data_IF_388965095142
#
_entry.id   IF_388965095142
#
_cell.length_a   1.000
_cell.length_b   1.000
_cell.length_c   1.000
_cell.angle_alpha   90.00
_cell.angle_beta   90.00
_cell.angle_gamma   90.00
#
_symmetry.space_group_name_H-M   'P 1'
#
loop_
_entity.id
_entity.type
_entity.pdbx_description
1 polymer ?
#
# COMPACT_ATOMS: atom_id res chain seq x y z
N UNK A 1 -26.72 -13.19 52.48
CA UNK A 1 -28.08 -12.97 51.15
C UNK A 1 -27.25 -11.98 50.36
N UNK A 2 -27.22 -12.47 49.06
CA UNK A 2 -26.15 -11.58 47.96
C UNK A 2 -27.14 -10.33 47.23
N UNK A 3 -26.88 -9.35 46.96
CA UNK A 3 -27.47 -8.41 46.38
C UNK A 3 -26.47 -8.32 45.52
N UNK A 4 -27.14 -8.86 44.04
CA UNK A 4 -26.51 -8.63 42.88
C UNK A 4 -27.18 -7.04 42.02
N UNK A 5 -25.67 -6.56 42.09
CA UNK A 5 -25.44 -5.22 41.20
C UNK A 5 -25.40 -5.75 39.70
N UNK A 6 -26.61 -5.07 38.74
CA UNK A 6 -26.19 -4.99 37.52
C UNK A 6 -26.05 -3.96 37.03
N UNK A 7 -25.27 -3.84 36.55
CA UNK A 7 -24.51 -2.95 35.68
C UNK A 7 -25.03 -2.95 34.29
N UNK A 8 -25.47 -1.73 33.51
CA UNK A 8 -25.73 -1.97 32.33
C UNK A 8 -24.46 -1.80 31.29
N UNK A 9 -24.59 -2.77 30.60
CA UNK A 9 -23.43 -2.55 29.87
C UNK A 9 -23.81 -1.28 28.51
N UNK A 10 -23.04 -0.36 28.25
CA UNK A 10 -22.86 0.61 27.57
C UNK A 10 -22.28 0.15 26.05
N UNK A 11 -23.51 0.35 25.27
CA UNK A 11 -23.08 -0.06 23.63
C UNK A 11 -21.66 0.29 23.52
N UNK A 12 -21.00 -0.37 22.87
CA UNK A 12 -19.61 0.04 21.54
C UNK A 12 -19.72 0.72 21.25
N UNK A 13 -18.89 1.89 21.71
CA UNK A 13 -18.77 3.26 20.66
C UNK A 13 -18.50 3.11 19.45
N UNK A 14 -19.76 3.42 18.38
CA UNK A 14 -19.44 3.30 16.87
C UNK A 14 -18.45 4.43 16.38
N UNK A 15 -17.29 4.25 15.95
CA UNK A 15 -16.40 4.71 15.31
C UNK A 15 -16.91 5.21 14.00
N UNK A 16 -16.49 6.55 14.09
CA UNK A 16 -17.39 7.04 12.64
C UNK A 16 -16.25 6.96 11.09
N UNK A 17 -16.64 6.33 10.58
CA UNK A 17 -16.99 6.06 9.60
C UNK A 17 -16.11 7.70 8.56
N UNK A 18 -14.91 7.03 8.55
CA UNK A 18 -14.27 8.42 7.86
C UNK A 18 -14.80 8.42 6.28
N UNK A 19 -15.33 9.62 6.16
CA UNK A 19 -15.95 9.57 4.73
C UNK A 19 -14.80 10.27 3.55
N UNK A 20 -13.59 9.54 4.14
CA UNK A 20 -12.50 10.03 3.35
C UNK A 20 -11.65 9.11 2.40
N UNK A 21 -11.64 7.82 2.40
CA UNK A 21 -11.15 6.43 1.90
C UNK A 21 -11.43 6.33 0.53
N UNK A 22 -12.36 6.62 0.04
CA UNK A 22 -12.55 6.12 -1.42
C UNK A 22 -12.33 6.99 -2.43
N UNK A 23 -11.80 6.63 -3.27
CA UNK A 23 -10.80 7.16 -4.30
C UNK A 23 -11.57 6.87 -5.52
N UNK A 24 -11.62 7.61 -6.65
CA UNK A 24 -11.95 7.58 -8.19
C UNK A 24 -10.60 7.01 -8.62
N UNK A 25 -11.06 6.30 -9.58
CA UNK A 25 -9.51 5.86 -10.75
C UNK A 25 -8.83 7.09 -11.07
N UNK A 26 -9.80 8.08 -11.46
CA UNK A 26 -9.09 9.72 -11.98
C UNK A 26 -8.13 9.89 -10.82
N UNK A 27 -8.36 9.80 -9.64
CA UNK A 27 -7.28 10.54 -8.74
C UNK A 27 -5.88 9.54 -8.54
N UNK A 28 -5.76 8.43 -8.93
CA UNK A 28 -4.83 7.54 -8.69
C UNK A 28 -3.99 7.09 -10.19
N UNK A 29 -2.81 7.89 -10.30
CA UNK A 29 -1.44 7.37 -10.91
C UNK A 29 -0.67 6.60 -10.62
N UNK A 30 -0.77 5.12 -11.89
CA UNK A 30 0.44 4.33 -11.58
C UNK A 30 1.72 5.06 -11.58
N UNK A 31 3.02 4.96 -11.32
CA UNK A 31 4.10 5.10 -10.94
C UNK A 31 4.67 3.78 -11.70
N UNK A 32 4.74 2.37 -10.40
CA UNK A 32 5.22 1.26 -11.08
C UNK A 32 4.42 0.34 -10.41
N UNK A 33 4.53 -0.74 -9.84
CA UNK A 33 3.86 -1.78 -9.60
C UNK A 33 3.58 -1.53 -8.07
N UNK A 34 4.53 -0.96 -7.32
CA UNK A 34 4.19 -0.51 -5.63
C UNK A 34 3.92 0.84 -5.60
N UNK A 35 4.60 1.74 -6.44
CA UNK A 35 4.66 3.40 -6.01
C UNK A 35 3.16 4.31 -7.42
N UNK A 36 2.29 4.66 -6.21
CA UNK A 36 1.47 5.87 -7.24
C UNK A 36 1.29 7.38 -6.55
N UNK A 37 0.67 7.88 -7.43
CA UNK A 37 0.26 8.88 -6.75
C UNK A 37 -1.13 9.21 -6.86
N UNK A 38 -1.46 9.99 -5.69
CA UNK A 38 -2.92 9.99 -4.96
C UNK A 38 -3.14 11.64 -5.32
N UNK A 39 -4.56 12.44 -6.25
CA UNK A 39 -4.68 13.59 -5.78
C UNK A 39 -4.97 14.21 -4.77
N UNK A 40 -3.89 15.32 -4.81
CA UNK A 40 -4.10 16.07 -3.53
C UNK A 40 -3.18 15.61 -2.24
N UNK A 41 -2.43 14.62 -2.78
CA UNK A 41 -1.45 14.26 -1.80
C UNK A 41 0.31 14.79 -2.23
N UNK A 42 0.62 15.40 -0.98
CA UNK A 42 1.65 16.20 -1.26
C UNK A 42 2.91 15.17 -1.92
N UNK A 43 2.71 14.41 -1.57
CA UNK A 43 4.73 13.30 -2.34
C UNK A 43 3.68 11.92 -2.60
N UNK A 44 4.28 10.96 -3.71
CA UNK A 44 3.91 9.75 -4.55
C UNK A 44 3.98 8.88 -2.84
N UNK A 45 3.04 7.59 -3.23
CA UNK A 45 2.59 6.90 -2.11
C UNK A 45 3.60 5.70 -2.49
N UNK A 46 4.11 4.94 -1.68
CA UNK A 46 4.69 3.48 -1.29
C UNK A 46 3.70 3.07 -0.95
N UNK A 47 3.53 1.78 -1.68
CA UNK A 47 2.41 0.47 -1.13
C UNK A 47 3.60 -0.30 -0.46
N UNK A 48 2.80 -0.76 0.74
CA UNK A 48 3.31 -1.20 1.71
C UNK A 48 3.09 -2.99 1.69
N UNK A 49 3.78 -3.91 2.34
CA UNK A 49 3.65 -5.05 2.44
C UNK A 49 4.04 -6.23 1.29
N UNK A 50 4.41 -5.47 0.13
CA UNK A 50 5.31 -6.15 -1.30
C UNK A 50 5.85 -5.13 -1.69
N UNK A 51 7.04 -5.71 -2.20
CA UNK A 51 7.90 -5.04 -3.31
C UNK A 51 7.82 -5.58 -4.95
N UNK A 52 7.11 -5.16 -5.41
CA UNK A 52 7.35 -4.77 -7.13
C UNK A 52 8.72 -4.64 -7.26
N UNK A 53 8.94 -5.35 -8.99
CA UNK A 53 10.02 -4.77 -9.89
C UNK A 53 10.01 -3.79 -9.97
N UNK A 54 11.45 -3.41 -10.06
CA UNK A 54 11.20 -1.59 -10.59
C UNK A 54 11.50 -1.43 -12.36
N UNK A 55 10.72 -0.53 -12.82
CA UNK A 55 10.84 -0.29 -14.35
C UNK A 55 11.45 0.54 -14.33
N UNK A 56 12.04 1.87 -14.27
CA UNK A 56 13.05 2.94 -14.34
C UNK A 56 14.41 2.92 -14.40
N UNK A 57 15.15 1.47 -12.91
CA UNK A 57 16.34 1.39 -13.15
C UNK A 57 16.16 0.03 -12.46
N UNK A 58 15.88 -0.76 -13.70
CA UNK A 58 15.93 -2.50 -13.57
C UNK A 58 17.00 -2.85 -13.56
N UNK A 59 17.65 -4.12 -12.83
CA UNK A 59 19.08 -4.86 -12.45
C UNK A 59 19.39 -5.50 -13.38
N UNK A 60 18.32 -5.85 -14.44
CA UNK A 60 18.47 -6.84 -15.65
C UNK A 60 17.26 -6.70 -16.62
N UNK A 61 17.29 -7.23 -17.67
CA UNK A 61 15.71 -7.10 -18.87
C UNK A 61 14.74 -8.23 -18.39
N UNK A 62 14.69 -9.05 -17.70
CA UNK A 62 13.35 -9.99 -16.61
C UNK A 62 12.96 -9.22 -15.36
N UNK A 63 13.91 -8.61 -14.43
CA UNK A 63 13.62 -7.32 -13.83
C UNK A 63 12.00 -6.57 -14.17
N UNK A 64 12.73 -5.91 -15.98
CA UNK A 64 12.44 -4.82 -16.40
C UNK A 64 10.77 -5.78 -16.85
N UNK A 65 10.58 -6.35 -17.85
CA UNK A 65 9.90 -7.34 -18.43
C UNK A 65 8.40 -7.19 -17.34
N UNK A 66 9.11 -7.87 -15.81
CA UNK A 66 7.92 -8.12 -14.78
C UNK A 66 7.34 -6.83 -14.14
N UNK A 67 8.48 -6.18 -13.85
CA UNK A 67 7.55 -4.27 -13.35
C UNK A 67 6.69 -3.92 -14.35
N UNK A 68 7.07 -3.77 -15.65
CA UNK A 68 6.04 -3.35 -16.70
C UNK A 68 4.71 -4.49 -16.56
N UNK A 69 4.56 -5.40 -16.26
CA UNK A 69 3.54 -6.09 -16.36
C UNK A 69 3.05 -5.71 -14.88
N UNK A 70 3.58 -5.72 -13.95
CA UNK A 70 3.48 -5.13 -12.76
C UNK A 70 2.64 -4.10 -12.52
N UNK A 71 3.31 -3.07 -12.86
CA UNK A 71 2.65 -1.78 -13.20
C UNK A 71 1.59 -1.88 -14.34
N UNK A 72 0.94 -2.72 -15.54
CA UNK A 72 -0.04 -2.60 -16.56
C UNK A 72 -1.30 -3.07 -15.59
N UNK A 73 -0.68 -4.07 -14.82
CA UNK A 73 -2.03 -5.13 -14.32
C UNK A 73 -2.41 -4.34 -12.79
N UNK A 74 -1.51 -3.30 -11.93
CA UNK A 74 -1.87 -2.14 -10.66
C UNK A 74 -3.08 -1.21 -11.55
N UNK A 75 -2.62 -1.03 -12.77
CA UNK A 75 -3.27 0.34 -13.64
C UNK A 75 -5.13 -0.54 -14.28
N UNK A 76 -4.33 -1.79 -14.37
CA UNK A 76 -5.87 -2.63 -14.65
C UNK A 76 -7.27 -3.06 -13.60
N UNK A 77 -6.62 -3.07 -12.54
CA UNK A 77 -7.03 -2.96 -11.11
C UNK A 77 -8.15 -1.43 -11.12
N UNK A 78 -6.94 -0.31 -10.92
CA UNK A 78 -7.58 0.67 -10.31
C UNK A 78 -8.79 0.86 -11.46
N UNK A 79 -8.12 0.65 -12.56
CA UNK A 79 -9.46 1.28 -14.16
C UNK A 79 -10.67 0.55 -13.70
N UNK A 80 -10.52 -0.92 -13.60
CA UNK A 80 -11.79 -1.92 -13.47
C UNK A 80 -12.34 -1.83 -11.83
N UNK A 81 -12.72 -1.23 -11.25
CA UNK A 81 -12.63 -0.82 -9.87
C UNK A 81 -14.02 -0.50 -9.80
N UNK A 82 -15.00 -1.17 -9.22
CA UNK A 82 -16.25 -0.25 -8.90
C UNK A 82 -15.83 0.66 -7.43
N UNK A 83 -15.15 -0.07 -6.43
CA UNK A 83 -14.55 0.85 -5.44
C UNK A 83 -13.01 0.71 -5.09
N UNK A 84 -12.65 1.64 -4.71
CA UNK A 84 -11.07 1.79 -4.89
C UNK A 84 -11.00 2.73 -3.44
N UNK A 85 -10.25 2.10 -2.34
CA UNK A 85 -9.85 2.16 -1.04
C UNK A 85 -8.93 2.39 -0.63
N UNK A 86 -8.15 3.62 0.03
CA UNK A 86 -6.99 4.04 0.35
C UNK A 86 -6.59 3.70 1.83
N UNK A 87 -6.15 3.33 2.41
CA UNK A 87 -5.81 3.23 3.99
C UNK A 87 -3.92 3.77 4.23
N UNK A 88 -3.77 5.09 4.62
CA UNK A 88 -2.63 5.58 4.52
C UNK A 88 -1.96 5.15 5.96
N UNK A 89 -0.53 4.39 6.22
CA UNK A 89 0.11 3.84 7.31
C UNK A 89 0.91 4.60 7.43
N UNK A 90 1.56 4.65 8.90
CA UNK A 90 3.10 5.19 8.97
C UNK A 90 3.84 4.35 8.21
N UNK A 91 5.25 4.96 7.75
CA UNK A 91 6.04 4.26 7.03
C UNK A 91 6.96 3.60 8.10
N UNK A 92 7.68 2.60 7.66
CA UNK A 92 8.72 1.76 8.28
C UNK A 92 9.84 2.60 8.51
N UNK A 93 10.11 3.84 9.03
CA UNK A 93 11.37 4.80 9.39
C UNK A 93 11.49 5.27 10.86
N UNK A 94 12.78 6.15 11.08
CA UNK A 94 13.04 6.34 12.16
C UNK A 94 12.18 7.51 12.54
N UNK A 95 11.62 8.01 14.05
CA UNK A 95 10.41 8.71 14.53
C UNK A 95 11.65 10.38 13.75
N UNK A 96 10.70 10.65 13.40
CA UNK A 96 10.90 12.33 12.52
C UNK A 96 11.77 12.22 11.50
N UNK A 97 11.71 11.26 10.77
CA UNK A 97 12.09 11.13 9.61
C UNK A 97 10.79 11.18 8.56
N UNK A 98 9.99 10.76 8.67
CA UNK A 98 8.41 10.31 7.52
C UNK A 98 8.25 11.56 6.99
N UNK A 99 8.06 11.61 5.70
CA UNK A 99 8.36 12.43 4.85
C UNK A 99 9.25 13.39 4.24
N UNK A 100 10.70 12.96 4.80
CA UNK A 100 11.73 13.31 4.36
C UNK A 100 12.31 12.24 3.66
N UNK A 101 13.60 13.00 2.44
CA UNK A 101 14.47 11.82 1.69
C UNK A 101 14.99 10.61 2.52
N UNK A 102 15.51 10.81 3.98
CA UNK A 102 15.84 9.53 4.87
C UNK A 102 14.70 8.80 5.12
N UNK A 103 13.61 8.55 4.44
CA UNK A 103 12.15 7.74 4.97
C UNK A 103 11.90 7.72 3.41
N UNK A 104 11.88 6.47 3.19
CA UNK A 104 11.28 6.11 1.35
C UNK A 104 11.53 6.60 0.86
N UNK A 105 12.45 7.81 0.49
CA UNK A 105 13.05 8.88 -0.89
C UNK A 105 11.88 9.78 -0.85
N UNK A 106 11.00 10.28 1.07
CA UNK A 106 9.88 11.31 0.79
C UNK A 106 8.72 11.02 0.73
N UNK A 107 8.85 9.35 0.06
CA UNK A 107 7.19 9.17 -0.38
C UNK A 107 6.35 8.74 1.42
N UNK A 108 5.09 9.13 0.84
CA UNK A 108 4.09 8.48 1.73
C UNK A 108 4.05 7.28 1.63
N UNK A 109 3.05 6.63 2.83
CA UNK A 109 3.24 5.15 3.05
C UNK A 109 1.66 4.79 2.99
N UNK A 110 0.96 3.85 2.17
CA UNK A 110 -0.44 3.22 2.52
C UNK A 110 -0.87 2.04 1.56
N UNK A 111 -1.49 1.20 1.91
CA UNK A 111 -2.12 -0.31 1.67
C UNK A 111 -3.07 0.75 0.45
N UNK A 112 -3.45 0.16 -0.89
CA UNK A 112 -4.63 0.00 -1.15
C UNK A 112 -5.38 -1.11 -1.73
N UNK A 113 -6.73 -0.77 -1.69
CA UNK A 113 -7.61 -2.41 -1.22
C UNK A 113 -8.34 -1.37 -2.89
N UNK A 114 -8.51 -2.95 -4.00
CA UNK A 114 -9.62 -2.24 -4.92
C UNK A 114 -10.53 -3.42 -4.90
N UNK A 115 -12.63 -2.80 -4.82
CA UNK A 115 -13.53 -4.38 -4.67
C UNK A 115 -13.10 -5.08 -3.19
N UNK A 116 -12.42 -4.26 -2.43
CA UNK A 116 -12.49 -5.18 -1.12
C UNK A 116 -11.19 -5.68 -0.98
N UNK A 117 -10.47 -5.65 -2.00
CA UNK A 117 -9.03 -6.62 -1.94
C UNK A 117 -7.66 -5.98 -2.05
N UNK A 118 -7.23 -6.43 -1.44
CA UNK A 118 -5.69 -5.86 -0.97
C UNK A 118 -4.99 -5.89 -2.45
N UNK A 119 -4.49 -4.76 -3.02
CA UNK A 119 -3.76 -4.61 -4.50
C UNK A 119 -2.65 -5.68 -4.21
N UNK A 120 -1.26 -5.80 -3.78
CA UNK A 120 -0.29 -6.28 -2.96
C UNK A 120 -0.93 -7.43 -3.41
N UNK A 121 -1.60 -8.04 -2.39
CA UNK A 121 -2.09 -9.95 -2.40
C UNK A 121 -2.56 -10.05 -3.93
N UNK A 122 -3.22 -9.15 -4.69
CA UNK A 122 -3.60 -9.79 -5.77
C UNK A 122 -2.28 -9.96 -6.84
N UNK A 123 -1.09 -8.84 -6.94
CA UNK A 123 0.03 -8.88 -7.48
C UNK A 123 1.12 -9.55 -7.24
N UNK A 124 0.95 -10.28 -5.76
CA UNK A 124 2.20 -11.27 -4.87
C UNK A 124 1.35 -12.76 -5.66
N UNK A 125 -0.05 -12.99 -5.59
CA UNK A 125 -0.85 -14.32 -6.17
C UNK A 125 -0.59 -14.49 -7.88
N UNK A 126 -0.44 -13.33 -8.54
CA UNK A 126 0.08 -13.14 -10.30
C UNK A 126 1.21 -13.21 -10.60
N UNK A 127 2.58 -13.39 -9.37
CA UNK A 127 3.77 -13.72 -9.66
C UNK A 127 4.22 -12.04 -9.83
N UNK A 128 3.83 -11.31 -9.66
CA UNK A 128 4.09 -9.85 -10.34
C UNK A 128 4.73 -9.12 -9.27
N UNK A 129 5.07 -9.53 -7.88
CA UNK A 129 5.37 -8.65 -6.64
C UNK A 129 6.02 -10.15 -5.81
N UNK A 130 6.63 -9.67 -4.76
CA UNK A 130 7.00 -10.27 -3.46
C UNK A 130 6.50 -9.85 -2.55
N UNK A 131 6.13 -10.48 -1.49
CA UNK A 131 5.86 -10.17 -0.02
C UNK A 131 6.85 -9.46 0.19
N UNK A 132 7.32 -8.12 0.70
CA UNK A 132 8.00 -7.60 1.67
C UNK A 132 7.46 -7.23 3.18
N UNK A 133 7.74 -7.25 4.57
CA UNK A 133 7.57 -7.19 5.41
C UNK A 133 9.02 -5.95 5.95
N UNK A 134 8.41 -5.30 6.54
CA UNK A 134 9.24 -4.44 6.70
C UNK A 134 8.97 -4.14 8.31
N UNK A 135 9.68 -3.88 9.29
CA UNK A 135 9.48 -4.05 10.74
C UNK A 135 9.04 -2.33 11.42
N UNK A 136 9.51 -2.08 12.29
CA UNK A 136 9.15 -0.43 12.55
C UNK A 136 9.30 1.04 12.24
N UNK A 137 10.49 0.78 12.37
CA UNK A 137 11.83 1.87 12.06
C UNK A 137 12.44 1.24 10.57
N UNK A 138 12.55 0.26 10.11
CA UNK A 138 14.05 -0.08 9.36
C UNK A 138 13.34 -1.36 8.30
N UNK A 139 13.39 -1.50 7.10
CA UNK A 139 13.22 -2.89 6.20
C UNK A 139 14.38 -3.60 5.89
N UNK A 140 14.19 -4.60 5.56
CA UNK A 140 14.98 -5.60 4.99
C UNK A 140 15.67 -5.09 4.30
N UNK A 141 16.66 -5.59 3.13
CA UNK A 141 17.23 -5.69 1.89
C UNK A 141 16.16 -6.28 0.49
N UNK A 142 15.55 -5.23 0.11
CA UNK A 142 14.25 -5.57 -0.62
C UNK A 142 14.65 -7.08 -1.75
N UNK A 143 14.13 -7.86 -1.80
CA UNK A 143 13.66 -9.21 -2.40
C UNK A 143 14.12 -8.42 -4.38
N UNK A 144 14.76 -9.16 -4.97
CA UNK A 144 14.95 -9.27 -6.21
C UNK A 144 14.97 -10.89 -7.13
N UNK A 145 13.92 -11.48 -7.05
CA UNK A 145 14.07 -12.82 -7.29
C UNK A 145 13.83 -12.85 -8.78
N UNK A 146 13.93 -11.45 -9.87
CA UNK A 146 13.75 -11.71 -10.62
C UNK A 146 14.75 -11.77 -11.89
N UNK A 147 15.71 -11.76 -11.46
CA UNK A 147 17.62 -11.28 -12.04
C UNK A 147 17.96 -12.63 -12.00
N UNK A 148 18.36 -14.11 -12.66
CA UNK A 148 18.54 -14.99 -12.28
C UNK A 148 19.81 -15.26 -13.66
#
# INVERSE_FOLDING_TARGET
MSSSFLSPVAPPAERPASQDRSLRASDVRIIDGDTIDIRGMTANVRLVGFNAPETWRPSCTAERQVGEQATARLGQLVRGAALIEFERVACSCRPGTEGTDRCNFGRLCGSLFVDGRDVGSTLIAEGLAVPYRCGRTSCPPPPQPWCR
#
